data_IF_849315990072
#
_entry.id   IF_849315990072
#
_cell.length_a   1.000
_cell.length_b   1.000
_cell.length_c   1.000
_cell.angle_alpha   90.00
_cell.angle_beta   90.00
_cell.angle_gamma   90.00
#
_symmetry.space_group_name_H-M   'P 1'
#
loop_
_entity.id
_entity.type
_entity.pdbx_description
1 polymer ?
#
# COMPACT_ATOMS: atom_id res chain seq x y z
N UNK A 1 -12.51 -50.73 4.07
CA UNK A 1 -11.23 -51.94 3.80
C UNK A 1 -10.41 -50.80 3.50
N UNK A 2 -8.69 -50.85 3.96
CA UNK A 2 -8.26 -49.65 3.84
C UNK A 2 -7.44 -50.12 2.16
N UNK A 3 -6.49 -49.03 2.26
CA UNK A 3 -5.08 -49.18 1.43
C UNK A 3 -5.10 -48.64 0.27
N UNK A 4 -4.15 -47.22 -0.09
CA UNK A 4 -3.30 -47.13 0.41
C UNK A 4 -3.22 -45.15 -0.13
N UNK A 5 -3.30 -44.28 0.63
CA UNK A 5 -1.68 -44.00 0.59
C UNK A 5 -0.54 -43.73 -0.62
N UNK A 6 -0.89 -42.85 -1.30
CA UNK A 6 0.42 -42.27 -1.54
C UNK A 6 0.22 -40.81 -2.90
N UNK A 7 0.09 -39.66 -2.61
CA UNK A 7 -0.08 -39.07 -3.71
C UNK A 7 1.18 -37.68 -3.63
N UNK A 8 2.32 -38.00 -2.99
CA UNK A 8 3.66 -37.34 -2.77
C UNK A 8 4.99 -38.01 -3.46
N UNK A 9 5.08 -37.41 -4.52
CA UNK A 9 6.33 -37.11 -4.65
C UNK A 9 6.87 -36.07 -4.57
N UNK A 10 7.87 -36.03 -3.44
CA UNK A 10 8.57 -35.10 -2.99
C UNK A 10 10.18 -35.12 -4.03
N UNK A 11 10.44 -34.57 -5.31
CA UNK A 11 11.53 -34.23 -5.83
C UNK A 11 12.42 -32.97 -4.64
N UNK A 12 13.31 -33.52 -3.67
CA UNK A 12 14.07 -33.33 -3.59
C UNK A 12 15.31 -33.10 -4.34
N UNK A 13 15.36 -31.60 -5.18
CA UNK A 13 16.16 -31.26 -6.07
C UNK A 13 16.69 -30.03 -5.80
N UNK A 14 17.52 -29.11 -4.91
CA UNK A 14 18.32 -28.09 -4.70
C UNK A 14 17.65 -26.94 -5.53
N UNK A 15 16.68 -26.23 -4.99
CA UNK A 15 17.64 -24.55 -5.46
C UNK A 15 16.02 -24.01 -4.88
N UNK A 16 16.24 -22.76 -4.17
CA UNK A 16 15.42 -21.67 -3.01
C UNK A 16 14.52 -21.75 -2.29
N UNK A 17 13.87 -21.55 -1.19
CA UNK A 17 13.19 -21.86 -0.40
C UNK A 17 12.11 -21.12 -0.09
N UNK A 18 11.92 -20.28 -1.54
CA UNK A 18 10.77 -19.00 -1.90
C UNK A 18 9.63 -19.63 -2.34
N UNK A 19 8.71 -19.42 -2.01
CA UNK A 19 7.58 -19.87 -2.77
C UNK A 19 7.28 -20.88 -3.42
N UNK A 20 6.56 -21.97 -3.10
CA UNK A 20 5.56 -23.10 -3.94
C UNK A 20 4.42 -22.98 -2.99
N UNK A 21 3.68 -21.77 -3.77
CA UNK A 21 2.47 -21.53 -2.87
C UNK A 21 1.39 -22.39 -2.58
N UNK A 22 1.03 -22.70 -1.94
CA UNK A 22 -0.08 -23.42 -1.72
C UNK A 22 -1.40 -23.15 -2.71
N UNK A 23 -2.03 -24.16 -3.39
CA UNK A 23 -2.96 -23.60 -4.24
C UNK A 23 -4.25 -24.21 -3.63
N UNK A 24 -4.91 -22.78 -3.31
CA UNK A 24 -6.32 -23.16 -1.98
C UNK A 24 -6.87 -24.15 -2.59
N UNK A 25 -7.86 -24.35 -1.88
CA UNK A 25 -8.98 -25.35 -2.53
C UNK A 25 -9.84 -24.45 -3.54
N UNK A 26 -10.63 -25.50 -4.17
CA UNK A 26 -11.45 -25.05 -5.25
C UNK A 26 -13.13 -24.37 -4.65
N UNK A 27 -12.36 -23.08 -4.20
CA UNK A 27 -13.86 -22.33 -4.02
C UNK A 27 -14.07 -22.18 -5.25
N UNK A 28 -15.87 -22.57 -5.41
CA UNK A 28 -16.43 -21.92 -6.88
C UNK A 28 -15.67 -22.16 -8.29
N UNK A 29 -15.03 -22.48 -9.02
CA UNK A 29 -14.26 -21.94 -10.16
C UNK A 29 -14.49 -20.97 -10.98
N UNK A 30 -15.96 -20.63 -10.91
CA UNK A 30 -16.70 -19.42 -11.42
C UNK A 30 -16.76 -18.28 -11.12
N UNK A 31 -16.66 -18.47 -9.13
CA UNK A 31 -16.06 -17.43 -8.24
C UNK A 31 -15.11 -17.06 -8.61
N UNK A 32 -13.87 -17.38 -8.70
CA UNK A 32 -12.25 -17.14 -8.86
C UNK A 32 -12.13 -16.65 -10.18
N UNK A 33 -12.44 -17.20 -11.36
CA UNK A 33 -12.84 -16.80 -12.90
C UNK A 33 -13.23 -15.24 -12.57
N UNK A 34 -14.42 -15.03 -11.83
CA UNK A 34 -14.73 -13.81 -12.17
C UNK A 34 -14.16 -12.79 -11.05
N UNK A 35 -13.62 -13.17 -9.88
CA UNK A 35 -12.94 -12.53 -9.62
C UNK A 35 -11.20 -11.92 -10.31
N UNK A 36 -10.76 -12.87 -11.09
CA UNK A 36 -9.70 -12.61 -11.73
C UNK A 36 -10.28 -11.45 -12.92
N UNK A 37 -11.32 -11.97 -13.49
CA UNK A 37 -11.34 -10.95 -14.50
C UNK A 37 -11.67 -9.59 -14.17
N UNK A 38 -12.12 -9.25 -12.59
CA UNK A 38 -12.72 -7.69 -11.86
C UNK A 38 -10.78 -7.01 -11.53
N UNK A 39 -9.81 -8.13 -11.41
CA UNK A 39 -8.94 -7.89 -11.03
C UNK A 39 -7.91 -7.41 -12.68
N UNK A 40 -8.12 -8.12 -13.55
CA UNK A 40 -7.56 -7.79 -14.76
C UNK A 40 -7.89 -6.52 -15.26
N UNK A 41 -9.71 -6.20 -15.27
CA UNK A 41 -10.16 -5.21 -15.93
C UNK A 41 -10.10 -4.02 -14.64
N UNK A 42 -9.63 -3.95 -13.77
CA UNK A 42 -8.55 -2.87 -12.95
C UNK A 42 -7.55 -2.76 -13.39
N UNK A 43 -6.59 -3.12 -13.53
CA UNK A 43 -5.47 -2.99 -14.09
C UNK A 43 -5.59 -2.37 -15.01
N UNK A 44 -5.98 -3.04 -16.17
CA UNK A 44 -6.17 -2.20 -17.32
C UNK A 44 -6.54 -0.94 -17.23
N UNK A 45 -7.66 -0.50 -17.03
CA UNK A 45 -8.73 0.62 -16.65
C UNK A 45 -7.58 1.57 -15.90
N UNK A 46 -7.06 0.96 -14.86
CA UNK A 46 -6.06 2.31 -14.01
C UNK A 46 -5.20 2.55 -14.87
N UNK A 47 -4.35 1.73 -16.06
CA UNK A 47 -3.04 2.33 -16.49
C UNK A 47 -3.43 2.97 -17.55
N UNK A 48 -4.63 2.85 -17.93
CA UNK A 48 -5.56 3.71 -19.51
C UNK A 48 -5.77 5.11 -18.67
N UNK A 49 -6.02 5.19 -17.43
CA UNK A 49 -6.55 6.67 -16.72
C UNK A 49 -5.22 7.14 -16.14
N UNK A 50 -4.17 6.53 -15.71
CA UNK A 50 -3.10 7.16 -15.47
C UNK A 50 -2.30 7.66 -16.77
N UNK A 51 -2.47 7.01 -17.71
CA UNK A 51 -1.84 7.85 -19.14
C UNK A 51 -2.74 8.96 -19.63
N UNK A 52 -4.24 8.55 -19.03
CA UNK A 52 -5.04 9.94 -19.54
C UNK A 52 -4.79 11.27 -18.72
N UNK A 53 -4.18 11.04 -17.79
CA UNK A 53 -3.97 12.57 -16.72
C UNK A 53 -2.77 12.43 -17.01
N UNK A 54 -1.75 12.01 -17.90
CA UNK A 54 -0.38 12.40 -17.73
C UNK A 54 0.75 11.96 -16.82
N UNK A 55 0.32 10.41 -16.04
CA UNK A 55 0.83 10.16 -14.99
C UNK A 55 1.84 8.83 -15.65
N UNK A 56 2.96 8.90 -15.61
CA UNK A 56 4.10 7.75 -16.14
C UNK A 56 3.78 6.62 -14.48
N UNK A 57 3.69 5.59 -15.65
CA UNK A 57 3.06 4.47 -14.11
C UNK A 57 4.70 4.27 -13.07
N UNK A 58 5.65 4.54 -13.78
CA UNK A 58 7.01 4.54 -12.47
C UNK A 58 6.85 5.54 -12.02
N UNK A 59 5.91 6.50 -11.91
CA UNK A 59 5.94 7.54 -10.80
C UNK A 59 4.88 7.05 -9.61
N UNK A 60 3.85 6.64 -10.26
CA UNK A 60 2.79 5.67 -9.36
C UNK A 60 2.76 4.14 -8.79
N UNK A 61 4.03 3.74 -9.02
CA UNK A 61 4.51 2.09 -8.54
C UNK A 61 4.04 2.72 -7.41
N UNK A 62 4.33 3.55 -6.15
CA UNK A 62 3.73 3.46 -4.91
C UNK A 62 3.05 4.74 -4.76
N UNK A 63 1.80 4.73 -3.83
CA UNK A 63 1.10 5.83 -3.44
C UNK A 63 1.74 6.66 -2.66
N UNK A 64 3.02 7.01 -3.05
CA UNK A 64 4.07 7.75 -2.09
C UNK A 64 3.22 9.29 -1.43
N UNK A 65 4.21 9.91 -1.32
CA UNK A 65 3.95 11.42 -0.62
C UNK A 65 3.71 12.28 -2.29
N UNK A 66 4.79 11.93 -3.03
CA UNK A 66 4.65 12.90 -4.36
C UNK A 66 3.66 12.69 -5.23
N UNK A 67 2.80 11.12 -5.01
CA UNK A 67 1.25 11.07 -5.43
C UNK A 67 0.54 12.23 -5.04
N UNK A 68 0.23 12.55 -3.58
CA UNK A 68 -0.51 12.76 -2.67
C UNK A 68 -0.26 14.30 -2.57
N UNK A 69 1.07 14.86 -2.77
CA UNK A 69 1.34 16.46 -2.87
C UNK A 69 2.08 17.07 -4.28
N UNK A 70 2.33 16.22 -4.81
CA UNK A 70 3.33 17.07 -6.00
C UNK A 70 2.58 16.44 -7.38
N UNK A 71 1.61 15.84 -7.24
CA UNK A 71 0.82 15.22 -8.28
C UNK A 71 -0.79 14.92 -7.93
N UNK A 72 -1.25 16.16 -7.31
CA UNK A 72 -2.54 15.94 -6.19
C UNK A 72 -3.53 15.91 -7.50
N UNK A 73 -3.51 16.99 -8.40
CA UNK A 73 -4.56 16.96 -9.24
C UNK A 73 -4.54 16.33 -10.70
N UNK A 74 -2.81 15.60 -11.05
CA UNK A 74 -3.10 14.49 -12.02
C UNK A 74 -3.83 13.06 -11.07
N UNK A 75 -3.49 13.14 -9.52
CA UNK A 75 -3.74 11.71 -9.05
C UNK A 75 -5.05 11.92 -8.76
N UNK A 76 -5.99 13.22 -8.90
CA UNK A 76 -7.94 13.03 -8.73
C UNK A 76 -8.22 13.16 -9.88
N UNK A 77 -7.60 13.12 -11.35
CA UNK A 77 -7.72 13.38 -12.21
C UNK A 77 -8.02 11.42 -12.65
N UNK A 78 -6.79 10.75 -12.32
CA UNK A 78 -6.64 9.07 -12.38
C UNK A 78 -7.85 8.71 -11.87
N UNK A 79 -8.22 9.17 -10.67
CA UNK A 79 -8.82 8.38 -9.86
C UNK A 79 -10.59 8.79 -10.12
N UNK A 80 -10.98 9.74 -10.76
CA UNK A 80 -12.49 10.19 -11.15
C UNK A 80 -12.62 9.05 -12.67
N UNK A 81 -11.02 8.99 -13.36
CA UNK A 81 -11.54 8.50 -14.88
C UNK A 81 -11.51 7.29 -14.53
N UNK A 82 -10.92 6.77 -13.16
CA UNK A 82 -10.42 5.00 -13.09
C UNK A 82 -12.66 5.19 -12.34
N UNK A 83 -13.23 5.03 -11.73
CA UNK A 83 -14.38 5.39 -10.89
C UNK A 83 -15.47 5.35 -12.10
N UNK A 84 -15.24 6.40 -12.86
CA UNK A 84 -16.06 6.35 -14.17
C UNK A 84 -16.31 5.18 -15.15
N UNK A 85 -15.02 4.73 -15.34
CA UNK A 85 -14.72 3.51 -16.24
C UNK A 85 -14.86 2.19 -15.35
N UNK A 86 -14.71 2.12 -14.16
CA UNK A 86 -15.57 1.35 -13.83
C UNK A 86 -16.55 0.91 -13.29
N UNK A 87 -17.45 2.05 -13.15
CA UNK A 87 -19.03 2.63 -13.12
C UNK A 87 -19.52 2.10 -14.94
N UNK A 88 -18.78 2.24 -15.65
CA UNK A 88 -19.04 2.18 -17.21
C UNK A 88 -18.96 0.66 -17.86
N UNK A 89 -18.02 -0.17 -17.27
CA UNK A 89 -18.07 -1.40 -17.15
C UNK A 89 -18.31 -2.16 -17.01
N UNK A 90 -18.72 -2.41 -15.81
CA UNK A 90 -19.10 -3.11 -14.22
C UNK A 90 -20.62 -2.96 -13.80
N UNK A 91 -20.77 -1.75 -14.09
CA UNK A 91 -22.28 -1.38 -13.60
C UNK A 91 -21.63 -0.55 -12.25
N UNK A 92 -22.87 -0.04 -11.29
CA UNK A 92 -22.49 0.94 -10.31
C UNK A 92 -22.72 -0.38 -8.63
N UNK A 93 -23.48 -0.90 -9.47
CA UNK A 93 -23.80 -2.17 -8.20
C UNK A 93 -22.45 -3.09 -7.64
N UNK A 94 -22.58 -3.27 -9.07
CA UNK A 94 -21.12 -4.09 -8.82
C UNK A 94 -19.71 -3.63 -8.56
N UNK A 95 -19.58 -2.31 -8.72
CA UNK A 95 -18.71 -1.29 -8.03
C UNK A 95 -18.59 -1.36 -6.63
N UNK A 96 -19.58 -0.83 -6.27
CA UNK A 96 -20.00 -0.75 -4.69
C UNK A 96 -19.97 -2.20 -3.77
N UNK A 97 -20.47 -3.36 -4.30
CA UNK A 97 -20.69 -4.80 -3.60
C UNK A 97 -18.97 -5.21 -4.02
N UNK A 98 -17.89 -4.77 -4.80
CA UNK A 98 -16.95 -5.64 -4.65
C UNK A 98 -15.83 -3.97 -4.07
N UNK A 99 -16.12 -3.29 -3.40
CA UNK A 99 -14.96 -1.54 -3.15
C UNK A 99 -14.30 -1.50 -3.99
N UNK A 100 -14.76 -1.18 -5.16
CA UNK A 100 -13.61 -0.75 -6.77
C UNK A 100 -13.41 0.71 -6.45
N UNK A 101 -14.38 1.50 -6.01
CA UNK A 101 -14.37 2.98 -5.90
C UNK A 101 -13.03 3.54 -5.36
N UNK A 102 -12.53 4.26 -5.67
CA UNK A 102 -11.71 5.34 -4.90
C UNK A 102 -11.76 6.37 -4.75
N UNK A 103 -11.71 6.79 -3.38
CA UNK A 103 -12.36 7.81 -2.98
C UNK A 103 -10.66 8.88 -2.32
N UNK A 104 -10.11 9.95 -3.23
CA UNK A 104 -9.17 10.50 -3.10
C UNK A 104 -9.06 10.95 -1.59
N UNK A 105 -9.68 11.64 -1.18
CA UNK A 105 -9.62 12.39 0.13
C UNK A 105 -9.75 11.04 1.35
N UNK A 106 -10.63 10.13 1.07
CA UNK A 106 -10.76 8.84 1.79
C UNK A 106 -8.99 8.66 1.84
N UNK A 107 -8.31 8.12 0.56
CA UNK A 107 -6.64 7.47 0.57
C UNK A 107 -6.03 8.52 1.18
N UNK A 108 -5.78 9.82 0.90
CA UNK A 108 -5.36 10.97 1.50
C UNK A 108 -4.98 10.78 3.22
N UNK A 109 -6.25 10.71 3.64
CA UNK A 109 -6.36 10.57 4.94
C UNK A 109 -6.36 9.69 5.68
N UNK A 110 -5.81 8.51 4.96
CA UNK A 110 -5.33 6.91 5.23
C UNK A 110 -3.64 7.13 4.89
N UNK A 111 -3.32 7.83 3.95
CA UNK A 111 -1.68 7.99 3.97
C UNK A 111 -1.42 8.82 4.99
N UNK A 112 -2.22 10.09 5.65
CA UNK A 112 -1.76 11.17 6.26
C UNK A 112 -1.62 10.58 7.49
N UNK A 113 -2.72 9.66 7.96
CA UNK A 113 -2.79 8.91 9.34
C UNK A 113 -1.28 7.56 9.12
N UNK A 114 -1.12 7.23 8.00
CA UNK A 114 0.29 6.36 8.20
C UNK A 114 1.50 6.64 8.42
N UNK A 115 1.43 8.35 7.67
CA UNK A 115 2.86 9.26 7.92
C UNK A 115 2.86 9.76 9.43
N UNK A 116 2.03 9.87 9.87
CA UNK A 116 1.85 10.15 11.56
C UNK A 116 2.75 9.03 12.32
N UNK A 117 2.34 7.92 11.97
CA UNK A 117 2.43 6.52 12.72
C UNK A 117 4.20 6.33 12.44
N UNK A 118 4.84 6.51 11.43
CA UNK A 118 5.98 6.99 11.17
C UNK A 118 6.83 8.04 11.68
N UNK A 119 8.17 7.31 12.93
CA UNK A 119 8.59 7.92 14.23
C UNK A 119 9.51 9.29 13.42
N UNK A 120 10.21 8.58 12.15
CA UNK A 120 10.76 9.63 10.95
C UNK A 120 9.19 11.06 10.56
N UNK A 121 9.36 10.47 9.85
CA UNK A 121 7.97 11.58 9.85
C UNK A 121 7.26 12.39 10.44
N UNK A 122 7.01 11.54 11.54
CA UNK A 122 5.98 12.01 12.83
C UNK A 122 7.68 13.34 13.37
N UNK A 123 8.71 13.26 13.25
CA UNK A 123 9.65 14.23 13.82
C UNK A 123 9.87 15.18 12.45
N UNK A 124 9.64 15.08 10.93
CA UNK A 124 9.24 15.66 10.17
C UNK A 124 8.58 17.07 10.16
N UNK A 125 7.02 16.20 10.87
CA UNK A 125 5.77 17.11 10.86
C UNK A 125 5.97 17.97 11.85
N UNK A 126 6.74 17.59 12.77
CA UNK A 126 7.03 18.33 14.35
C UNK A 126 7.50 19.53 13.73
N UNK A 127 8.79 19.39 12.96
CA UNK A 127 9.50 20.47 12.72
C UNK A 127 8.78 21.49 11.55
N UNK A 128 7.85 20.76 10.42
CA UNK A 128 7.16 21.54 10.11
C UNK A 128 5.84 22.55 10.48
N UNK A 129 5.89 21.61 11.67
CA UNK A 129 4.84 22.79 12.52
C UNK A 129 5.58 23.59 13.19
N UNK A 130 7.01 23.92 13.79
CA UNK A 130 7.47 24.92 14.64
C UNK A 130 8.26 25.42 13.74
N UNK A 131 7.81 26.72 13.57
CA UNK A 131 7.65 27.55 12.55
C UNK A 131 8.87 28.81 12.77
N UNK A 132 10.06 28.54 14.06
CA UNK A 132 10.85 29.21 14.24
C UNK A 132 12.35 28.42 14.18
N UNK A 133 13.14 28.52 13.99
CA UNK A 133 14.62 28.06 14.30
C UNK A 133 14.59 28.02 15.77
N UNK A 134 14.76 29.08 16.59
CA UNK A 134 14.84 28.59 17.93
C UNK A 134 13.99 27.17 18.44
N UNK A 135 12.74 27.08 18.22
CA UNK A 135 11.80 25.99 18.59
C UNK A 135 12.43 24.78 17.79
N UNK A 136 12.89 24.56 16.66
CA UNK A 136 13.24 23.38 16.26
C UNK A 136 15.02 22.85 17.26
N UNK A 137 15.78 24.04 17.44
CA UNK A 137 17.16 24.10 18.06
C UNK A 137 16.52 23.03 19.86
N UNK A 138 15.45 23.78 20.28
CA UNK A 138 15.01 22.93 21.50
C UNK A 138 14.61 21.71 21.19
N UNK A 139 14.09 21.21 20.47
CA UNK A 139 13.37 20.08 19.95
C UNK A 139 14.76 19.24 20.14
N UNK A 140 15.94 19.06 18.87
CA UNK A 140 16.83 18.65 18.50
C UNK A 140 17.56 18.11 20.10
N UNK A 141 18.06 19.64 20.74
CA UNK A 141 18.53 19.55 21.60
C UNK A 141 17.85 18.35 23.25
N UNK A 142 16.23 18.56 22.92
CA UNK A 142 15.65 17.18 23.90
C UNK A 142 15.77 15.86 23.48
N UNK A 143 16.04 16.02 21.74
CA UNK A 143 16.20 14.55 21.78
C UNK A 143 17.24 14.20 21.86
N UNK A 144 18.62 14.70 21.76
CA UNK A 144 19.64 14.51 21.72
C UNK A 144 19.92 14.20 23.55
N UNK A 145 19.48 14.42 24.23
CA UNK A 145 20.05 14.79 25.92
C UNK A 145 18.94 13.38 25.94
N UNK A 146 17.39 12.72 25.79
CA UNK A 146 16.90 11.80 25.50
C UNK A 146 17.89 10.67 25.20
N UNK A 147 18.44 10.54 24.18
CA UNK A 147 19.40 9.61 23.61
C UNK A 147 20.43 9.31 24.11
N UNK A 148 21.29 10.70 24.86
CA UNK A 148 22.19 10.00 25.85
C UNK A 148 21.63 9.43 26.97
N UNK A 149 20.37 9.97 27.66
CA UNK A 149 20.10 8.98 28.53
C UNK A 149 19.82 7.87 28.31
N UNK A 150 19.23 7.18 27.19
CA UNK A 150 19.23 6.30 27.08
C UNK A 150 20.60 5.21 26.72
N UNK A 151 21.48 5.80 26.29
CA UNK A 151 22.77 5.17 26.32
C UNK A 151 23.26 4.77 27.40
N UNK A 152 22.97 5.87 28.31
CA UNK A 152 23.81 5.68 30.00
C UNK A 152 23.03 4.51 30.82
N UNK A 153 21.84 4.20 30.35
CA UNK A 153 21.04 3.35 30.69
C UNK A 153 21.09 1.81 30.20
N UNK A 154 21.93 1.73 29.36
CA UNK A 154 22.14 0.30 28.59
C UNK A 154 22.10 -0.70 30.15
N UNK A 155 21.88 -1.35 30.24
CA UNK A 155 21.49 -2.55 30.89
C UNK A 155 22.74 -3.54 30.61
N UNK A 156 23.58 -3.07 31.66
CA UNK A 156 24.96 -4.70 31.60
C UNK A 156 24.18 -5.51 32.15
N UNK A 157 23.51 -6.87 31.53
CA UNK A 157 23.36 -8.23 31.97
C UNK A 157 24.51 -8.76 32.42
N UNK A 158 24.70 -8.40 33.65
CA UNK A 158 26.15 -9.26 34.38
C UNK A 158 25.93 -10.86 34.02
#
# INVERSE_FOLDING_TARGET
MLGGTDIYKVDTGEADPAVNVRVIRPYNKRQYDTLLKVEATKRVLWKKCLNFCDLDRSEVKYFNKAFYTDKEEEGKCAFTCFNDRVIAHLGEDTAKEYDLLYNWDKMRAEYDKLRAINPNTKLELMLEKTKTEEEQQRMFEKLERQGKMFKSNRFDFY
#
